data_IF_858075518880
#
_entry.id   IF_858075518880
#
_cell.length_a   1.000
_cell.length_b   1.000
_cell.length_c   1.000
_cell.angle_alpha   90.00
_cell.angle_beta   90.00
_cell.angle_gamma   90.00
#
_symmetry.space_group_name_H-M   'P 1'
#
loop_
_entity.id
_entity.type
_entity.pdbx_description
1 polymer ?
#
# COMPACT_ATOMS: atom_id res chain seq x y z
N UNK A 1 -24.63 18.11 11.12
CA UNK A 1 -24.03 16.73 10.38
C UNK A 1 -22.73 17.85 9.37
N UNK A 2 -21.29 17.11 9.98
CA UNK A 2 -20.02 18.54 9.91
C UNK A 2 -20.18 17.97 8.05
N UNK A 3 -20.34 18.78 7.23
CA UNK A 3 -19.98 18.50 5.68
C UNK A 3 -18.51 18.18 5.76
N UNK A 4 -18.21 17.19 4.96
CA UNK A 4 -16.56 16.44 4.33
C UNK A 4 -16.33 17.40 3.72
N UNK A 5 -15.14 18.27 4.07
CA UNK A 5 -14.77 19.11 3.21
C UNK A 5 -13.62 18.10 2.24
N UNK A 6 -14.28 18.52 0.94
CA UNK A 6 -14.27 17.95 -0.33
C UNK A 6 -12.09 18.01 -0.46
N UNK A 7 -11.57 17.00 -0.44
CA UNK A 7 -10.79 16.70 -0.88
C UNK A 7 -10.13 17.01 -2.00
N UNK A 8 -9.03 17.89 -2.36
CA UNK A 8 -8.59 18.08 -3.74
C UNK A 8 -8.02 16.81 -4.37
N UNK A 9 -8.59 16.00 -5.31
CA UNK A 9 -8.02 15.01 -6.01
C UNK A 9 -6.65 15.69 -6.86
N UNK A 10 -6.22 16.68 -7.12
CA UNK A 10 -4.94 16.86 -8.05
C UNK A 10 -4.00 17.02 -7.08
N UNK A 11 -4.32 17.43 -5.27
CA UNK A 11 -3.36 17.61 -4.83
C UNK A 11 -3.17 16.02 -3.72
N UNK A 12 -4.10 15.70 -3.80
CA UNK A 12 -3.62 13.90 -3.27
C UNK A 12 -3.04 13.06 -4.40
N UNK A 13 -2.83 13.24 -5.57
CA UNK A 13 -2.23 12.88 -7.05
C UNK A 13 -0.59 13.03 -6.99
N UNK A 14 -0.71 14.46 -6.64
CA UNK A 14 0.84 15.31 -6.40
C UNK A 14 1.92 14.84 -5.82
N UNK A 15 1.04 14.97 -4.49
CA UNK A 15 1.33 13.81 -3.26
C UNK A 15 1.49 12.63 -3.53
N UNK A 16 0.93 11.92 -4.10
CA UNK A 16 0.82 10.47 -3.81
C UNK A 16 0.70 9.35 -3.01
N UNK A 17 0.83 10.13 -1.51
CA UNK A 17 0.94 9.67 -0.31
C UNK A 17 -0.37 8.73 0.63
N UNK A 18 -1.60 9.46 -0.01
CA UNK A 18 -2.85 9.13 0.13
C UNK A 18 -2.95 7.76 -0.69
N UNK A 19 -2.94 7.98 -1.56
CA UNK A 19 -2.82 6.69 -2.71
C UNK A 19 -2.21 5.36 -2.75
N UNK A 20 -0.93 5.67 -1.99
CA UNK A 20 0.23 4.47 -1.99
C UNK A 20 -0.68 3.86 -0.72
N UNK A 21 -0.98 4.49 0.13
CA UNK A 21 -1.61 3.88 1.53
C UNK A 21 -3.08 3.26 1.22
N UNK A 22 -3.74 3.95 0.28
CA UNK A 22 -4.68 3.07 0.11
C UNK A 22 -4.42 1.95 -0.70
N UNK A 23 -3.96 1.83 -1.86
CA UNK A 23 -2.79 0.34 -2.92
C UNK A 23 -2.67 -0.54 -2.06
N UNK A 24 -1.70 -0.06 -0.74
CA UNK A 24 -1.10 -0.85 0.16
C UNK A 24 -2.15 -1.88 1.08
N UNK A 25 -3.17 -1.15 1.25
CA UNK A 25 -4.46 -1.55 2.31
C UNK A 25 -5.09 -2.34 1.18
N UNK A 26 -5.26 -1.95 0.34
CA UNK A 26 -6.13 -2.97 -0.58
C UNK A 26 -5.61 -3.99 -1.09
N UNK A 27 -3.90 -4.08 -1.28
CA UNK A 27 -3.31 -5.31 -1.37
C UNK A 27 -2.99 -6.52 -0.43
N UNK A 28 -3.05 -5.76 0.37
CA UNK A 28 -3.47 -6.54 2.36
C UNK A 28 -4.31 -7.40 2.00
N UNK A 29 -5.92 -6.57 2.04
CA UNK A 29 -6.84 -7.38 1.84
C UNK A 29 -6.77 -8.46 0.96
N UNK A 30 -6.94 -7.76 -0.12
CA UNK A 30 -6.86 -8.97 -1.71
C UNK A 30 -6.33 -10.00 -1.26
N UNK A 31 -4.78 -9.84 -0.98
CA UNK A 31 -4.19 -11.39 0.05
C UNK A 31 -4.40 -12.23 0.94
N UNK A 32 -5.05 -11.13 1.90
CA UNK A 32 -5.79 -11.91 3.09
C UNK A 32 -6.93 -12.85 2.66
N UNK A 33 -7.99 -12.62 1.67
CA UNK A 33 -8.73 -13.06 1.12
C UNK A 33 -9.32 -14.34 0.29
N UNK A 34 -7.56 -14.05 -0.72
CA UNK A 34 -7.30 -15.48 -1.51
C UNK A 34 -6.55 -16.38 -0.58
N UNK A 35 -6.24 -15.80 0.53
CA UNK A 35 -5.35 -16.88 1.80
C UNK A 35 -6.74 -17.52 2.51
N UNK A 36 -7.90 -16.78 2.61
CA UNK A 36 -8.54 -17.74 3.55
C UNK A 36 -9.50 -18.60 2.32
N UNK A 37 -9.87 -18.17 1.15
CA UNK A 37 -10.59 -18.80 -0.29
C UNK A 37 -9.53 -19.73 -0.35
N UNK A 38 -8.35 -19.80 -0.13
CA UNK A 38 -7.47 -21.12 -0.61
C UNK A 38 -7.30 -20.97 -2.01
N UNK A 39 -7.87 -19.39 -2.94
CA UNK A 39 -7.52 -19.42 -4.32
C UNK A 39 -6.34 -18.42 -4.60
N UNK A 40 -5.60 -19.12 -5.78
CA UNK A 40 -4.63 -18.52 -5.99
C UNK A 40 -4.68 -17.20 -6.69
N UNK A 41 -3.42 -16.13 -6.61
CA UNK A 41 -4.08 -14.87 -7.33
C UNK A 41 -2.72 -14.27 -8.29
N UNK A 42 -3.49 -13.65 -9.27
CA UNK A 42 -2.57 -13.38 -10.27
C UNK A 42 -2.12 -12.40 -9.77
N UNK A 43 -0.50 -12.27 -10.34
CA UNK A 43 0.47 -10.80 -9.68
C UNK A 43 1.17 -10.49 -11.28
N UNK A 44 1.87 -9.47 -11.26
CA UNK A 44 2.91 -8.85 -11.79
C UNK A 44 4.21 -9.39 -11.34
N UNK A 45 5.12 -9.76 -12.37
CA UNK A 45 6.19 -10.29 -11.95
C UNK A 45 7.60 -10.44 -12.58
N UNK A 46 8.45 -9.49 -13.32
CA UNK A 46 9.42 -9.75 -14.08
C UNK A 46 9.00 -9.32 -15.12
N UNK A 47 7.48 -8.61 -15.56
CA UNK A 47 7.23 -8.17 -16.88
C UNK A 47 6.58 -9.15 -17.14
N UNK A 48 5.99 -10.17 -16.34
CA UNK A 48 4.94 -11.37 -16.72
C UNK A 48 3.98 -11.35 -15.86
N UNK A 49 2.88 -12.09 -16.53
CA UNK A 49 1.64 -12.37 -15.15
C UNK A 49 1.70 -13.72 -14.63
N UNK A 50 1.91 -13.88 -13.82
CA UNK A 50 2.36 -15.14 -13.07
C UNK A 50 0.89 -15.35 -12.30
N UNK A 51 0.50 -16.36 -12.11
CA UNK A 51 -0.40 -17.22 -11.08
C UNK A 51 0.17 -17.94 -9.88
N UNK A 52 0.10 -17.37 -8.29
CA UNK A 52 0.77 -17.58 -7.33
C UNK A 52 -0.26 -17.97 -6.06
N UNK A 53 -0.03 -19.37 -5.53
CA UNK A 53 -1.03 -20.16 -4.93
C UNK A 53 -0.98 -19.02 -3.69
N UNK A 54 -2.24 -19.01 -2.85
CA UNK A 54 -2.48 -18.70 -1.66
C UNK A 54 -1.42 -18.63 -0.78
N UNK A 55 -1.30 -19.78 -0.28
CA UNK A 55 -0.37 -19.87 0.50
C UNK A 55 1.15 -19.23 0.02
N UNK A 56 1.64 -19.07 -0.77
CA UNK A 56 2.80 -18.33 -1.43
C UNK A 56 2.90 -16.97 -0.92
N UNK A 57 1.49 -15.94 -1.35
CA UNK A 57 0.93 -14.69 -0.64
C UNK A 57 1.76 -13.79 0.25
N UNK A 58 3.07 -13.72 0.60
CA UNK A 58 3.96 -12.45 1.46
C UNK A 58 3.02 -11.43 1.16
N UNK A 59 2.35 -10.76 2.57
CA UNK A 59 2.16 -9.05 2.20
C UNK A 59 4.02 -8.11 2.00
N UNK A 60 4.21 -7.50 1.26
CA UNK A 60 5.75 -7.07 1.64
C UNK A 60 5.59 -6.11 2.48
N UNK A 61 6.79 -6.34 3.95
CA UNK A 61 6.46 -5.55 4.86
C UNK A 61 6.86 -4.09 4.77
N UNK A 62 5.85 -3.29 4.88
CA UNK A 62 6.00 -2.02 5.21
C UNK A 62 7.53 -1.14 5.86
N UNK A 63 7.96 -0.65 4.66
CA UNK A 63 9.52 -0.22 4.89
C UNK A 63 9.19 1.04 5.81
N UNK A 64 10.03 0.89 6.78
CA UNK A 64 9.41 2.19 7.82
C UNK A 64 10.52 2.91 7.07
N UNK A 65 10.21 4.21 6.44
CA UNK A 65 10.99 5.34 6.32
C UNK A 65 11.74 5.85 7.20
N UNK A 66 13.12 6.12 7.69
CA UNK A 66 13.83 6.66 8.46
C UNK A 66 13.48 8.05 9.37
N UNK A 67 12.60 7.90 10.52
CA UNK A 67 12.44 9.13 10.70
C UNK A 67 13.36 10.30 10.40
N UNK A 68 13.01 11.01 9.72
CA UNK A 68 14.09 12.56 9.46
C UNK A 68 15.09 13.02 11.02
N UNK A 69 15.97 12.84 10.95
CA UNK A 69 16.79 13.28 12.24
C UNK A 69 16.77 14.69 12.41
N UNK A 70 15.70 15.23 13.15
CA UNK A 70 15.39 16.39 13.34
C UNK A 70 16.77 16.74 13.51
N UNK A 71 18.10 17.90 13.04
CA UNK A 71 19.23 18.32 13.51
C UNK A 71 18.17 19.36 14.84
N UNK A 72 18.19 18.97 15.82
CA UNK A 72 18.52 20.04 16.86
C UNK A 72 19.51 20.71 17.36
N UNK A 73 19.74 22.03 17.22
CA UNK A 73 20.60 23.18 17.69
C UNK A 73 22.23 22.49 17.35
N UNK A 74 23.15 23.21 16.94
CA UNK A 74 24.56 23.67 17.68
C UNK A 74 24.03 25.31 17.43
N UNK A 75 23.81 25.96 18.18
CA UNK A 75 24.89 26.92 18.65
C UNK A 75 25.83 27.98 18.02
#
# INVERSE_FOLDING_TARGET
MKAKRQKDITAIFREGTLIDRALAAATREAIRRHKQAGVPMAIWRDGKTVLVDAAELEPKPRKRRPKPRTQHGRR
#
